data_IF_095192008147
#
_entry.id   IF_095192008147
#
_cell.length_a   1.000
_cell.length_b   1.000
_cell.length_c   1.000
_cell.angle_alpha   90.00
_cell.angle_beta   90.00
_cell.angle_gamma   90.00
#
_symmetry.space_group_name_H-M   'P 1'
#
loop_
_entity.id
_entity.type
_entity.pdbx_description
1 polymer ?
#
# COMPACT_ATOMS: atom_id res chain seq x y z
N UNK A 1 -15.17 -6.86 21.52
CA UNK A 1 -15.31 -5.28 21.57
C UNK A 1 -15.33 -5.24 20.35
N UNK A 2 -16.50 -4.52 20.04
CA UNK A 2 -16.53 -4.08 18.73
C UNK A 2 -15.92 -2.33 18.81
N UNK A 3 -15.10 -1.94 17.59
CA UNK A 3 -14.88 -0.97 17.17
C UNK A 3 -16.01 0.02 16.43
N UNK A 4 -15.70 1.84 16.41
CA UNK A 4 -16.75 2.32 15.91
C UNK A 4 -16.17 2.93 15.02
N UNK A 5 -16.08 2.53 13.49
CA UNK A 5 -15.59 3.58 12.46
C UNK A 5 -16.02 4.27 11.79
N UNK A 6 -15.99 5.56 11.30
CA UNK A 6 -16.09 6.46 10.64
C UNK A 6 -15.15 6.28 8.80
N UNK A 7 -15.99 6.15 7.95
CA UNK A 7 -15.44 5.85 6.62
C UNK A 7 -15.01 7.27 5.94
N UNK A 8 -14.44 7.51 5.33
CA UNK A 8 -14.25 9.25 4.40
C UNK A 8 -14.21 8.26 3.21
N UNK A 9 -14.96 8.61 2.25
CA UNK A 9 -14.54 7.88 0.72
C UNK A 9 -15.82 6.78 0.30
N UNK A 10 -16.71 6.82 -1.00
CA UNK A 10 -17.55 6.16 -0.97
C UNK A 10 -17.45 5.22 -2.64
N UNK A 11 -16.30 5.97 -3.34
CA UNK A 11 -15.93 5.29 -4.63
C UNK A 11 -15.79 3.96 -4.57
N UNK A 12 -15.52 3.47 -5.94
CA UNK A 12 -15.18 1.95 -6.25
C UNK A 12 -14.39 1.00 -4.69
N UNK A 13 -13.60 1.89 -4.92
CA UNK A 13 -12.68 1.10 -3.62
C UNK A 13 -13.39 1.36 -2.07
N UNK A 14 -14.25 2.24 -1.84
CA UNK A 14 -14.62 2.98 -0.61
C UNK A 14 -15.84 1.82 -0.47
N UNK A 15 -16.42 1.72 -1.67
CA UNK A 15 -17.69 0.35 -1.18
C UNK A 15 -17.10 -0.74 -1.01
N UNK A 16 -15.89 -1.04 -1.56
CA UNK A 16 -15.59 -2.95 -1.04
C UNK A 16 -15.24 -2.30 0.23
N UNK A 17 -14.87 -1.36 1.28
CA UNK A 17 -14.21 -1.46 1.94
C UNK A 17 -15.52 -0.92 2.97
N UNK A 18 -16.40 -0.70 3.04
CA UNK A 18 -17.40 -0.58 3.36
C UNK A 18 -18.59 -1.96 3.59
N UNK A 19 -18.40 -2.64 2.74
CA UNK A 19 -18.79 -4.01 2.86
C UNK A 19 -17.76 -4.82 3.74
N UNK A 20 -16.57 -5.18 4.12
CA UNK A 20 -15.68 -5.78 4.48
C UNK A 20 -15.95 -5.12 5.97
N UNK A 21 -15.90 -3.55 6.70
CA UNK A 21 -16.51 -3.56 7.69
C UNK A 21 -17.62 -3.92 8.67
N UNK A 22 -18.86 -4.17 7.24
CA UNK A 22 -19.79 -4.19 7.72
C UNK A 22 -19.89 -6.08 7.98
N UNK A 23 -19.37 -6.48 7.26
CA UNK A 23 -18.73 -8.26 6.97
C UNK A 23 -18.06 -8.57 8.86
N UNK A 24 -17.07 -7.45 8.84
CA UNK A 24 -16.42 -8.04 9.80
C UNK A 24 -16.93 -8.02 11.62
N UNK A 25 -17.03 -8.82 12.41
CA UNK A 25 -17.71 -9.04 13.66
C UNK A 25 -17.29 -7.96 14.55
N UNK A 26 -16.10 -7.38 14.30
CA UNK A 26 -15.34 -6.41 16.00
C UNK A 26 -15.32 -5.22 14.95
N UNK A 27 -16.01 -4.49 13.94
CA UNK A 27 -15.89 -3.06 13.08
C UNK A 27 -17.24 -2.71 13.24
N UNK A 28 -17.87 -1.81 12.94
CA UNK A 28 -18.86 -1.37 13.32
C UNK A 28 -18.86 0.45 12.57
N UNK A 29 -19.64 0.86 10.85
CA UNK A 29 -19.37 2.06 10.15
C UNK A 29 -20.59 2.97 11.10
N UNK A 30 -20.15 3.81 11.52
CA UNK A 30 -21.22 4.33 12.40
C UNK A 30 -21.52 5.33 11.54
N UNK A 31 -20.62 6.08 10.66
CA UNK A 31 -20.78 7.18 9.62
C UNK A 31 -19.78 6.90 8.48
N UNK A 32 -20.44 6.72 6.71
CA UNK A 32 -19.67 7.48 5.81
C UNK A 32 -20.04 8.67 5.08
N UNK A 33 -18.51 9.38 5.09
CA UNK A 33 -18.48 10.73 4.60
C UNK A 33 -18.81 10.60 2.87
N UNK A 34 -19.06 10.71 1.78
CA UNK A 34 -19.10 11.00 0.56
C UNK A 34 -19.59 12.35 -0.45
N UNK A 35 -18.87 13.28 -0.76
CA UNK A 35 -19.51 14.53 -0.62
C UNK A 35 -20.50 14.21 -2.33
N UNK A 36 -19.49 12.93 -3.56
CA UNK A 36 -20.82 12.76 -4.41
C UNK A 36 -21.87 11.89 -4.27
N UNK A 37 -23.49 12.42 -4.12
CA UNK A 37 -24.34 12.16 -4.17
C UNK A 37 -24.96 10.66 -4.46
N UNK A 38 -24.29 10.54 -5.70
CA UNK A 38 -24.92 9.21 -6.27
C UNK A 38 -23.66 8.12 -5.90
N UNK A 39 -22.77 8.43 -5.94
CA UNK A 39 -21.75 7.58 -4.64
C UNK A 39 -21.98 7.24 -3.61
N UNK A 40 -22.40 8.46 -2.61
CA UNK A 40 -23.46 8.27 -1.45
C UNK A 40 -24.54 7.22 -1.26
N UNK A 41 -25.20 7.29 -2.31
CA UNK A 41 -26.41 6.75 -2.33
C UNK A 41 -26.19 5.17 -2.76
N UNK A 42 -25.36 5.22 -3.38
CA UNK A 42 -24.71 3.64 -3.55
C UNK A 42 -24.40 3.26 -3.15
N UNK A 43 -23.41 3.59 -1.66
CA UNK A 43 -23.02 3.30 -0.75
C UNK A 43 -23.89 2.16 0.35
N UNK A 44 -25.28 3.14 0.03
CA UNK A 44 -26.58 2.72 0.99
C UNK A 44 -26.75 1.03 1.43
N UNK A 45 -26.08 0.21 0.60
CA UNK A 45 -26.44 -0.81 0.15
C UNK A 45 -25.50 -2.00 0.80
N UNK A 46 -24.14 -1.25 1.69
CA UNK A 46 -23.00 -2.16 1.87
C UNK A 46 -22.59 -1.42 3.22
N UNK A 47 -23.19 -0.45 3.63
CA UNK A 47 -23.50 -0.05 5.19
C UNK A 47 -24.31 -0.31 6.16
N UNK A 48 -24.23 -0.86 7.22
CA UNK A 48 -25.38 -1.15 8.29
C UNK A 48 -26.67 0.02 7.74
N UNK A 49 -27.80 -0.34 8.40
CA UNK A 49 -29.10 0.44 8.34
C UNK A 49 -28.92 1.57 8.93
N UNK A 50 -28.63 1.73 10.58
CA UNK A 50 -27.94 3.16 11.42
C UNK A 50 -26.91 3.60 11.21
N UNK A 51 -26.59 3.76 9.71
CA UNK A 51 -24.58 4.01 9.32
C UNK A 51 -25.53 5.28 8.78
N UNK A 52 -24.90 6.35 9.31
CA UNK A 52 -25.02 7.93 9.08
C UNK A 52 -24.45 7.95 7.94
N UNK A 53 -25.31 8.43 6.40
CA UNK A 53 -24.32 8.44 5.17
C UNK A 53 -24.34 10.16 5.20
N UNK A 54 -23.24 11.13 4.84
CA UNK A 54 -22.90 12.31 5.30
C UNK A 54 -21.94 12.54 3.93
N UNK A 55 -22.38 14.27 3.51
CA UNK A 55 -21.97 14.92 2.23
C UNK A 55 -20.35 15.51 2.69
N UNK A 56 -20.50 16.19 4.34
CA UNK A 56 -19.10 16.79 4.44
C UNK A 56 -18.54 16.41 5.47
N UNK A 57 -17.24 15.93 6.40
CA UNK A 57 -16.63 15.63 7.16
C UNK A 57 -16.94 16.54 8.44
N UNK A 58 -16.82 17.94 8.39
CA UNK A 58 -17.78 18.56 8.93
C UNK A 58 -19.01 18.38 9.79
N UNK A 59 -20.63 17.81 8.92
CA UNK A 59 -21.49 17.09 9.62
C UNK A 59 -21.05 16.51 10.49
N UNK A 60 -20.32 15.39 10.25
CA UNK A 60 -19.79 14.46 11.29
C UNK A 60 -18.97 15.07 12.34
N UNK A 61 -20.12 15.38 13.64
CA UNK A 61 -19.15 15.40 14.71
C UNK A 61 -18.13 14.02 15.01
N UNK A 62 -17.36 13.71 15.19
CA UNK A 62 -16.46 13.29 15.40
C UNK A 62 -15.98 12.76 16.31
N UNK A 63 -15.87 13.84 17.29
CA UNK A 63 -15.55 13.66 18.49
C UNK A 63 -17.02 12.80 19.82
N UNK A 64 -15.83 11.57 19.63
CA UNK A 64 -17.02 10.46 20.92
C UNK A 64 -17.85 9.83 20.30
N UNK A 65 -18.49 9.98 18.28
CA UNK A 65 -18.42 9.09 17.82
C UNK A 65 -18.40 7.78 17.56
N UNK A 66 -16.88 8.12 16.95
CA UNK A 66 -16.19 6.68 16.43
C UNK A 66 -14.73 6.94 17.12
N UNK A 67 -14.44 5.39 17.16
CA UNK A 67 -13.13 5.18 17.64
C UNK A 67 -11.58 5.36 16.59
N UNK A 68 -12.15 5.03 15.17
CA UNK A 68 -11.37 5.41 14.26
C UNK A 68 -11.77 5.95 13.05
N UNK A 69 -10.99 6.03 12.25
CA UNK A 69 -11.60 6.59 10.63
C UNK A 69 -10.60 5.82 10.03
N UNK A 70 -11.56 5.53 8.84
CA UNK A 70 -11.00 4.42 7.58
C UNK A 70 -11.59 5.35 6.38
N UNK A 71 -9.91 6.23 5.85
CA UNK A 71 -9.62 7.38 4.55
C UNK A 71 -9.37 6.39 3.44
N UNK A 72 -10.75 6.46 2.45
CA UNK A 72 -10.79 5.79 1.30
C UNK A 72 -10.88 6.95 0.16
N UNK A 73 -10.74 7.88 0.11
CA UNK A 73 -10.54 8.92 -0.83
C UNK A 73 -9.69 8.97 -1.70
N UNK A 74 -9.87 9.91 -2.86
CA UNK A 74 -8.48 9.84 -3.27
C UNK A 74 -7.30 10.32 -2.80
N UNK A 75 -6.10 9.66 -2.99
CA UNK A 75 -4.95 9.70 -2.34
C UNK A 75 -4.59 11.25 -2.53
N UNK A 76 -4.66 12.20 -3.63
CA UNK A 76 -4.60 13.50 -2.94
C UNK A 76 -5.23 14.56 -2.01
N UNK A 77 -6.04 13.36 -1.08
CA UNK A 77 -6.91 14.45 -0.21
C UNK A 77 -6.36 13.33 1.58
N UNK A 78 -5.38 12.09 0.98
CA UNK A 78 -4.99 11.93 2.35
C UNK A 78 -4.56 12.09 3.53
N UNK A 79 -3.88 13.24 3.38
CA UNK A 79 -3.19 13.50 4.25
C UNK A 79 -4.02 14.70 4.84
N UNK A 80 -4.42 15.51 4.45
CA UNK A 80 -5.91 17.00 4.91
C UNK A 80 -6.80 15.63 5.89
N UNK A 81 -7.13 14.87 5.19
CA UNK A 81 -8.46 13.78 5.76
C UNK A 81 -7.94 13.76 7.03
N UNK A 82 -6.51 12.71 7.18
CA UNK A 82 -6.00 12.46 8.20
C UNK A 82 -5.92 12.98 9.30
N UNK A 83 -5.05 14.49 8.94
CA UNK A 83 -4.76 15.44 9.73
C UNK A 83 -6.56 15.93 10.97
N UNK A 84 -7.39 15.62 9.98
CA UNK A 84 -8.68 16.36 10.75
C UNK A 84 -9.04 15.50 11.17
N UNK A 85 -9.39 13.61 11.19
CA UNK A 85 -9.73 12.43 12.05
C UNK A 85 -8.49 12.70 12.91
N UNK A 86 -7.27 12.67 13.25
CA UNK A 86 -6.12 12.88 14.14
C UNK A 86 -6.63 14.05 15.09
N UNK A 87 -6.82 15.45 14.96
CA UNK A 87 -7.31 16.13 15.04
C UNK A 87 -8.57 16.22 16.13
N UNK A 88 -9.49 15.46 15.82
CA UNK A 88 -10.90 14.70 16.47
C UNK A 88 -10.35 13.06 17.63
N UNK A 89 -8.99 13.03 17.33
CA UNK A 89 -8.47 12.16 18.25
C UNK A 89 -8.83 10.77 18.02
N UNK A 90 -9.05 10.27 16.54
CA UNK A 90 -9.37 8.86 16.07
C UNK A 90 -8.02 8.35 15.91
N UNK A 91 -7.85 7.43 15.91
CA UNK A 91 -7.03 6.30 15.18
C UNK A 91 -6.90 6.63 13.53
N UNK A 92 -6.31 6.17 13.02
CA UNK A 92 -6.26 6.52 11.46
C UNK A 92 -6.23 5.15 10.49
N UNK A 93 -6.85 4.88 9.88
CA UNK A 93 -6.04 3.66 8.65
C UNK A 93 -6.24 4.74 7.57
N UNK A 94 -5.39 4.63 6.37
CA UNK A 94 -5.71 5.19 5.36
C UNK A 94 -5.69 4.29 4.07
N UNK A 95 -6.04 4.17 3.05
CA UNK A 95 -5.84 3.46 1.82
C UNK A 95 -4.48 4.20 1.41
N UNK A 96 -3.46 3.18 0.69
CA UNK A 96 -2.27 3.74 0.07
C UNK A 96 -2.42 4.61 -1.25
N UNK A 97 -1.37 5.63 -1.25
CA UNK A 97 -0.57 5.55 -0.30
C UNK A 97 -0.93 6.56 0.91
N UNK A 98 0.44 6.39 2.10
CA UNK A 98 -0.22 7.75 3.25
C UNK A 98 -0.26 8.87 2.70
N UNK A 99 0.42 9.15 1.75
CA UNK A 99 0.46 10.69 1.71
C UNK A 99 0.68 10.70 -0.51
N UNK A 100 0.80 11.91 -1.02
CA UNK A 100 1.45 11.85 -2.20
C UNK A 100 2.95 12.11 -2.17
N UNK A 101 3.18 13.18 -0.77
CA UNK A 101 4.66 13.73 -0.66
C UNK A 101 4.99 12.97 0.62
N UNK A 102 6.30 13.01 0.89
CA UNK A 102 7.15 13.29 2.42
C UNK A 102 6.12 13.77 3.02
N UNK A 103 6.54 15.08 2.59
CA UNK A 103 6.32 16.21 3.84
C UNK A 103 5.09 16.38 4.16
N UNK A 104 4.25 15.62 3.28
CA UNK A 104 2.30 15.58 3.92
C UNK A 104 2.84 14.50 4.75
N UNK A 105 3.35 13.33 4.42
CA UNK A 105 3.47 12.32 5.35
C UNK A 105 4.11 12.56 6.70
N UNK A 106 4.78 13.07 6.83
CA UNK A 106 5.90 13.80 7.61
C UNK A 106 4.20 14.36 8.93
N UNK A 107 4.21 15.77 8.31
CA UNK A 107 3.32 16.24 8.88
C UNK A 107 1.91 15.31 9.68
N UNK A 108 1.00 14.19 9.09
CA UNK A 108 0.29 13.22 9.69
C UNK A 108 1.04 12.92 10.47
N UNK A 109 1.98 12.38 10.56
CA UNK A 109 2.92 11.15 11.58
C UNK A 109 2.86 12.20 12.88
N UNK A 110 3.30 13.41 12.92
CA UNK A 110 3.78 14.39 13.62
C UNK A 110 2.68 14.88 14.47
N UNK A 111 1.46 14.97 13.49
CA UNK A 111 -0.01 15.23 14.26
C UNK A 111 -0.24 13.91 15.16
N UNK A 112 -0.43 12.99 14.46
CA UNK A 112 -0.26 11.17 15.10
C UNK A 112 0.08 11.42 16.12
N UNK A 113 1.40 11.24 16.60
CA UNK A 113 2.56 11.47 17.45
C UNK A 113 2.38 12.52 18.69
N UNK A 114 1.75 13.50 18.10
CA UNK A 114 1.54 14.85 19.20
C UNK A 114 -0.18 14.40 20.31
N UNK A 115 -0.94 13.95 19.14
CA UNK A 115 -2.31 13.66 19.85
C UNK A 115 -2.48 12.22 20.42
N UNK A 116 -1.23 11.54 20.43
CA UNK A 116 -0.90 9.65 21.11
C UNK A 116 -2.16 8.93 20.12
N UNK A 117 -2.07 9.17 18.77
CA UNK A 117 -2.69 8.26 18.12
C UNK A 117 -2.01 7.63 16.80
N UNK A 118 -2.73 6.27 16.50
CA UNK A 118 -1.71 5.92 15.52
C UNK A 118 -1.85 5.97 14.13
N UNK A 119 -1.39 5.84 13.10
CA UNK A 119 -1.40 5.83 11.32
C UNK A 119 -1.57 4.49 11.05
N UNK A 120 -2.05 4.11 10.58
CA UNK A 120 -2.04 2.74 9.66
C UNK A 120 -2.58 3.05 8.17
N UNK A 121 -1.78 2.45 7.50
CA UNK A 121 -1.29 2.18 5.79
C UNK A 121 -1.88 0.94 5.35
N UNK A 122 -3.31 0.78 4.52
CA UNK A 122 -3.50 -0.14 4.19
C UNK A 122 -2.95 -1.03 2.83
N UNK A 123 -1.64 -1.07 3.47
CA UNK A 123 -0.73 -1.76 2.41
C UNK A 123 -1.25 -3.25 2.33
N UNK A 124 -2.47 -4.01 1.86
CA UNK A 124 -3.07 -5.45 1.94
C UNK A 124 -1.97 -6.36 1.22
N UNK A 125 -0.86 -5.91 0.50
CA UNK A 125 0.09 -7.31 0.18
C UNK A 125 0.76 -7.59 1.24
N UNK A 126 1.03 -7.09 2.29
CA UNK A 126 1.80 -7.75 3.16
C UNK A 126 1.23 -8.51 4.06
N UNK A 127 -0.22 -9.12 3.75
CA UNK A 127 -0.74 -10.07 4.69
C UNK A 127 -1.16 -11.23 3.44
N UNK A 128 -0.84 -10.86 2.32
CA UNK A 128 -1.39 -12.19 1.89
C UNK A 128 -0.24 -13.24 1.82
N UNK A 129 -1.00 -14.58 1.53
CA UNK A 129 0.13 -15.65 2.29
C UNK A 129 1.41 -15.96 1.71
N UNK A 130 1.53 -16.00 0.63
CA UNK A 130 2.88 -16.05 -0.34
C UNK A 130 3.74 -14.96 0.42
N UNK A 131 3.24 -13.66 0.27
CA UNK A 131 3.90 -12.54 1.48
C UNK A 131 4.48 -12.68 2.61
N UNK A 132 3.30 -13.03 3.71
CA UNK A 132 3.89 -13.50 4.94
C UNK A 132 5.04 -14.74 4.69
N UNK A 133 4.71 -15.94 4.07
CA UNK A 133 5.63 -16.33 3.90
C UNK A 133 7.07 -16.54 3.79
N UNK A 134 7.39 -15.92 2.12
CA UNK A 134 8.66 -15.00 2.29
C UNK A 134 9.29 -13.88 3.44
N UNK A 135 8.50 -13.46 4.44
CA UNK A 135 8.62 -12.35 5.54
C UNK A 135 9.36 -13.14 6.48
N UNK A 136 8.59 -14.14 6.84
CA UNK A 136 9.13 -15.30 7.69
C UNK A 136 10.26 -16.14 7.52
N UNK A 137 10.33 -16.53 6.57
CA UNK A 137 11.39 -17.53 5.87
C UNK A 137 12.97 -16.14 5.16
N UNK A 138 12.95 -15.16 5.58
CA UNK A 138 13.61 -14.59 5.32
C UNK A 138 14.17 -14.01 6.68
N UNK A 139 13.06 -13.45 7.66
CA UNK A 139 13.41 -13.04 9.04
C UNK A 139 13.84 -14.41 9.76
N UNK A 140 13.75 -15.53 9.44
CA UNK A 140 14.38 -16.87 10.21
C UNK A 140 15.63 -17.21 9.38
N UNK A 141 16.16 -16.36 8.87
CA UNK A 141 17.82 -16.56 7.70
C UNK A 141 17.23 -17.37 6.90
N UNK A 142 16.68 -18.03 6.45
CA UNK A 142 16.53 -19.34 5.46
C UNK A 142 17.20 -19.18 4.74
N UNK A 143 17.37 -18.48 3.91
CA UNK A 143 18.45 -18.36 2.63
C UNK A 143 19.88 -17.74 2.63
N UNK A 144 20.22 -17.15 4.15
CA UNK A 144 21.40 -17.02 5.25
C UNK A 144 21.76 -15.68 4.38
N UNK A 145 23.06 -15.37 3.89
CA UNK A 145 23.08 -13.69 3.53
C UNK A 145 22.80 -13.89 2.11
N UNK A 146 21.91 -12.72 1.94
CA UNK A 146 20.82 -12.19 0.69
C UNK A 146 22.27 -11.97 -0.28
N UNK A 147 22.02 -11.77 -1.64
CA UNK A 147 22.84 -11.30 -2.49
C UNK A 147 21.83 -10.19 -3.50
N UNK A 148 20.96 -11.10 -4.10
CA UNK A 148 20.07 -9.79 -5.30
C UNK A 148 18.58 -10.68 -5.29
N UNK A 149 17.79 -9.42 -5.46
CA UNK A 149 16.14 -9.99 -5.97
C UNK A 149 16.22 -9.63 -7.15
N UNK A 150 15.08 -10.05 -8.15
CA UNK A 150 14.56 -9.46 -9.26
C UNK A 150 12.95 -9.65 -9.22
N UNK A 151 12.19 -8.35 -9.40
CA UNK A 151 10.86 -8.59 -9.09
C UNK A 151 9.97 -8.22 -10.71
N UNK A 152 9.35 -9.07 -11.04
CA UNK A 152 8.74 -8.33 -12.01
C UNK A 152 7.03 -8.38 -12.29
N UNK A 153 6.53 -7.60 -12.77
CA UNK A 153 4.82 -7.45 -12.25
C UNK A 153 4.44 -7.26 -13.71
N UNK A 154 3.43 -7.98 -14.67
CA UNK A 154 3.11 -7.48 -15.73
C UNK A 154 1.47 -7.60 -16.04
N UNK A 155 1.28 -6.42 -15.90
CA UNK A 155 -0.55 -6.14 -16.27
C UNK A 155 -1.02 -5.50 -17.36
N UNK A 156 -1.84 -6.37 -18.16
CA UNK A 156 -2.76 -5.39 -19.10
C UNK A 156 -3.75 -4.83 -18.48
N UNK A 157 -3.38 -3.12 -17.97
CA UNK A 157 -4.52 -2.21 -17.89
C UNK A 157 -4.62 -0.75 -18.65
N UNK A 158 -5.38 -1.11 -19.45
CA UNK A 158 -5.43 0.24 -20.54
C UNK A 158 -6.12 1.43 -19.83
N UNK A 159 -5.41 2.47 -19.51
CA UNK A 159 -5.88 4.00 -19.22
C UNK A 159 -7.87 3.97 -19.25
N UNK A 160 -8.11 3.27 -20.17
CA UNK A 160 -9.79 3.31 -20.57
C UNK A 160 -11.03 2.62 -19.83
N UNK A 161 -9.92 1.52 -19.23
CA UNK A 161 -10.53 0.56 -17.96
C UNK A 161 -10.72 0.58 -16.74
N UNK A 162 -9.79 1.61 -16.62
CA UNK A 162 -8.97 2.30 -15.03
C UNK A 162 -10.06 3.46 -14.87
N UNK A 163 -10.95 4.01 -16.06
CA UNK A 163 -11.29 5.49 -15.98
C UNK A 163 -10.55 6.40 -16.39
N UNK A 164 -10.85 7.85 -16.93
CA UNK A 164 -10.32 8.84 -17.56
C UNK A 164 -9.50 9.23 -16.82
N UNK A 165 -9.42 9.50 -15.11
CA UNK A 165 -8.47 10.25 -14.09
C UNK A 165 -7.12 9.02 -14.06
N UNK A 166 -7.27 7.66 -13.93
CA UNK A 166 -6.14 7.08 -14.11
C UNK A 166 -5.38 7.39 -15.26
N UNK A 167 -5.32 7.37 -16.38
CA UNK A 167 -4.56 7.68 -17.58
C UNK A 167 -4.19 9.12 -17.35
N UNK A 168 -4.44 9.93 -16.71
CA UNK A 168 -4.15 11.24 -16.44
C UNK A 168 -2.75 11.42 -15.19
N UNK A 169 -3.14 10.39 -14.31
CA UNK A 169 -1.82 10.55 -13.42
C UNK A 169 -0.40 10.30 -14.05
N UNK A 170 0.36 11.18 -13.12
CA UNK A 170 1.89 10.97 -13.78
C UNK A 170 2.28 9.96 -12.51
N UNK A 171 3.06 9.10 -13.79
CA UNK A 171 3.51 8.24 -13.15
C UNK A 171 2.95 6.94 -12.75
N UNK A 172 1.69 6.30 -13.06
CA UNK A 172 0.52 5.41 -12.93
C UNK A 172 1.16 4.08 -12.21
N UNK A 173 2.36 3.69 -13.39
CA UNK A 173 2.76 2.45 -12.88
C UNK A 173 3.39 2.25 -11.44
N UNK A 174 4.34 3.36 -11.44
CA UNK A 174 5.46 3.88 -10.00
C UNK A 174 4.46 3.84 -9.01
N UNK A 175 3.42 4.95 -9.60
CA UNK A 175 2.76 5.78 -7.69
C UNK A 175 1.80 4.84 -7.79
N UNK A 176 0.62 4.07 -8.32
CA UNK A 176 -0.51 3.48 -8.11
C UNK A 176 -0.06 2.04 -7.73
N UNK A 177 1.10 1.26 -8.49
CA UNK A 177 1.15 0.05 -8.92
C UNK A 177 2.48 -0.47 -8.03
N UNK A 178 3.67 0.18 -8.04
CA UNK A 178 5.44 0.06 -7.31
C UNK A 178 5.17 0.59 -6.08
N UNK A 179 4.10 1.16 -5.55
CA UNK A 179 3.73 1.33 -4.16
C UNK A 179 4.21 -0.11 -3.46
N UNK A 180 2.63 -0.66 -3.74
CA UNK A 180 2.73 -2.04 -3.25
C UNK A 180 4.29 -3.11 -2.98
N UNK A 181 4.31 -2.76 -4.55
CA UNK A 181 5.62 -3.55 -4.45
C UNK A 181 6.88 -3.31 -3.51
N UNK A 182 7.34 -2.06 -3.59
CA UNK A 182 8.38 -1.20 -2.82
C UNK A 182 8.08 -1.02 -1.13
N UNK A 183 6.43 -1.38 -0.63
CA UNK A 183 6.56 -1.64 0.37
C UNK A 183 6.61 -3.19 0.56
N UNK A 184 6.22 -4.08 -0.25
CA UNK A 184 6.40 -5.36 0.20
C UNK A 184 7.78 -5.94 0.00
N UNK A 185 8.64 -5.04 -0.89
CA UNK A 185 10.41 -5.67 -0.76
C UNK A 185 11.05 -4.23 0.95
N UNK A 186 10.24 -3.64 1.28
CA UNK A 186 10.82 -3.13 2.22
C UNK A 186 10.76 -4.02 3.69
N UNK A 187 9.36 -4.89 3.49
CA UNK A 187 8.75 -5.99 4.63
C UNK A 187 9.86 -7.16 4.37
N UNK A 188 10.50 -7.25 3.14
CA UNK A 188 11.07 -8.80 3.00
C UNK A 188 12.63 -8.18 3.49
N UNK A 189 13.10 -7.59 3.12
CA UNK A 189 14.37 -6.70 3.39
C UNK A 189 14.62 -5.85 4.97
N UNK A 190 13.56 -6.08 5.92
CA UNK A 190 13.58 -5.39 6.99
C UNK A 190 14.23 -4.04 7.29
N UNK A 191 14.21 -3.12 5.90
CA UNK A 191 15.17 -2.35 5.85
C UNK A 191 14.48 -0.87 5.01
N UNK A 192 15.44 0.34 5.19
CA UNK A 192 15.36 1.11 4.57
C UNK A 192 15.95 1.04 3.26
N UNK A 193 15.77 1.03 1.47
CA UNK A 193 16.56 1.41 0.67
C UNK A 193 17.36 2.18 1.34
N UNK A 194 18.84 2.17 0.39
CA UNK A 194 19.96 3.47 0.52
C UNK A 194 19.53 4.20 -0.59
N UNK A 195 19.26 3.72 -1.53
CA UNK A 195 18.90 4.95 -2.84
C UNK A 195 18.06 3.78 -3.61
N UNK A 196 17.35 4.62 -4.77
CA UNK A 196 16.71 3.96 -6.12
C UNK A 196 17.11 4.62 -7.36
N UNK A 197 17.53 4.08 -8.15
CA UNK A 197 17.35 4.64 -9.46
C UNK A 197 16.06 3.93 -10.36
N UNK A 198 15.75 5.07 -11.01
CA UNK A 198 14.28 4.74 -11.63
C UNK A 198 14.62 4.92 -13.17
N UNK A 199 14.01 4.44 -14.38
CA UNK A 199 13.63 4.94 -15.53
C UNK A 199 12.07 4.87 -15.87
N UNK A 200 11.24 5.44 -16.13
CA UNK A 200 10.02 5.49 -16.53
C UNK A 200 9.47 5.93 -18.73
N UNK A 201 8.94 5.28 -18.84
CA UNK A 201 8.84 5.03 -20.03
C UNK A 201 7.27 4.85 -20.81
N UNK A 202 6.92 5.20 -21.77
CA UNK A 202 5.23 4.67 -22.68
C UNK A 202 5.98 3.67 -23.47
N UNK A 203 5.39 2.88 -23.92
CA UNK A 203 5.04 2.19 -25.25
C UNK A 203 4.59 2.90 -26.22
N UNK A 204 4.78 3.08 -27.70
CA UNK A 204 4.36 3.44 -28.75
C UNK A 204 2.61 3.89 -29.05
N UNK A 205 2.05 2.44 -28.45
CA UNK A 205 0.71 2.35 -28.48
C UNK A 205 -0.13 2.75 -27.39
N UNK A 206 0.29 3.35 -26.19
CA UNK A 206 -0.23 3.49 -25.08
C UNK A 206 -1.27 5.11 -25.72
N UNK A 207 -2.19 4.63 -24.19
CA UNK A 207 -2.95 5.96 -23.91
C UNK A 207 -2.90 6.50 -22.62
N UNK A 208 -1.91 6.12 -21.76
CA UNK A 208 -1.25 6.64 -20.82
C UNK A 208 -0.10 7.86 -21.25
N UNK A 209 -0.76 8.95 -19.96
CA UNK A 209 0.05 10.68 -20.19
C UNK A 209 1.49 10.50 -20.09
N UNK A 210 1.72 9.59 -19.54
CA UNK A 210 3.08 9.03 -18.78
C UNK A 210 3.02 7.96 -17.82
N UNK A 211 4.35 7.21 -17.89
CA UNK A 211 4.64 6.17 -17.22
C UNK A 211 3.77 5.15 -17.15
N UNK A 212 3.75 4.83 -18.21
CA UNK A 212 2.65 3.43 -17.93
C UNK A 212 3.89 1.79 -17.53
N UNK A 213 5.34 2.11 -17.95
CA UNK A 213 6.44 1.20 -17.34
C UNK A 213 7.20 1.85 -16.46
N UNK A 214 7.66 1.06 -16.00
CA UNK A 214 8.83 1.62 -14.49
C UNK A 214 9.66 0.31 -14.75
N UNK A 215 11.03 0.72 -14.49
CA UNK A 215 12.11 -0.40 -14.14
C UNK A 215 12.94 0.67 -13.16
N UNK A 216 13.56 -0.07 -11.62
CA UNK A 216 14.09 0.36 -11.27
C UNK A 216 15.28 -0.57 -10.36
N UNK A 217 16.51 0.10 -10.32
CA UNK A 217 17.40 -0.66 -9.30
C UNK A 217 17.40 -0.08 -7.71
N UNK A 218 17.46 -1.11 -6.75
CA UNK A 218 16.98 -0.55 -5.44
C UNK A 218 17.97 -0.93 -4.62
N UNK A 219 18.90 -0.32 -4.01
CA UNK A 219 19.63 -0.49 -3.30
C UNK A 219 19.36 -0.67 -1.87
N UNK A 220 19.29 -1.70 -1.21
CA UNK A 220 19.19 -2.29 0.50
C UNK A 220 20.35 -2.15 1.17
N UNK A 221 21.49 -2.15 0.33
CA UNK A 221 22.85 -1.74 1.07
C UNK A 221 23.47 -3.44 1.38
N UNK A 222 22.53 -4.63 1.78
CA UNK A 222 22.89 -6.01 1.58
C UNK A 222 22.38 -6.61 0.96
N UNK A 223 21.10 -6.44 0.34
CA UNK A 223 20.64 -6.47 -0.87
C UNK A 223 20.19 -5.94 -2.56
N UNK A 224 20.79 -6.16 -3.36
CA UNK A 224 20.06 -5.70 -4.58
C UNK A 224 19.59 -5.55 -5.57
N UNK A 225 18.00 -4.68 -5.22
CA UNK A 225 16.88 -5.61 -6.36
C UNK A 225 16.91 -4.82 -7.57
N UNK A 226 16.39 -5.57 -8.90
CA UNK A 226 15.64 -5.36 -9.87
C UNK A 226 14.20 -5.45 -9.68
N UNK A 227 13.59 -4.25 -10.63
CA UNK A 227 12.01 -3.88 -10.30
C UNK A 227 11.73 -4.19 -11.68
N UNK A 228 10.87 -4.68 -12.34
CA UNK A 228 10.44 -4.42 -13.36
C UNK A 228 8.75 -3.81 -13.42
N UNK A 229 8.01 -2.97 -13.83
CA UNK A 229 6.34 -2.91 -14.08
C UNK A 229 5.99 -2.71 -14.91
N UNK A 230 4.82 -2.90 -15.40
CA UNK A 230 4.36 -2.62 -16.63
C UNK A 230 2.90 -2.65 -16.49
N UNK A 231 1.76 -1.64 -17.25
CA UNK A 231 0.81 -1.77 -17.24
C UNK A 231 0.21 -2.19 -18.62
N UNK A 232 0.97 -2.24 -19.41
CA UNK A 232 0.66 -2.64 -21.34
C UNK A 232 0.87 -4.05 -21.70
N UNK A 233 1.37 -5.11 -20.93
CA UNK A 233 1.84 -6.16 -21.17
C UNK A 233 0.78 -7.12 -22.18
N UNK A 234 1.40 -7.93 -22.95
CA UNK A 234 0.18 -8.77 -23.52
C UNK A 234 0.52 -9.77 -22.61
N UNK A 235 1.57 -10.22 -21.83
CA UNK A 235 1.97 -11.54 -21.19
C UNK A 235 1.80 -10.80 -19.75
N UNK A 236 0.44 -10.99 -19.01
CA UNK A 236 0.28 -11.15 -17.56
C UNK A 236 1.09 -11.77 -16.64
N UNK A 237 0.85 -11.30 -15.44
CA UNK A 237 1.86 -12.55 -14.40
C UNK A 237 2.94 -11.61 -13.68
N UNK A 238 3.25 -11.89 -12.29
CA UNK A 238 4.04 -11.76 -11.52
C UNK A 238 5.04 -12.71 -11.18
N UNK A 239 6.31 -12.10 -10.94
CA UNK A 239 7.26 -12.99 -10.66
C UNK A 239 8.76 -12.39 -9.44
N UNK A 240 8.97 -12.96 -8.22
CA UNK A 240 9.97 -12.70 -7.81
C UNK A 240 10.76 -14.23 -7.34
N UNK A 241 12.60 -13.83 -7.60
CA UNK A 241 13.29 -14.44 -7.13
C UNK A 241 14.26 -13.62 -6.16
N UNK A 242 14.87 -14.04 -5.28
CA UNK A 242 15.08 -14.13 -4.22
C UNK A 242 16.59 -15.05 -3.91
N UNK A 243 17.52 -14.67 -4.16
CA UNK A 243 18.90 -14.89 -4.38
C UNK A 243 19.77 -15.11 -3.03
N UNK A 244 20.67 -16.46 -1.97
CA UNK A 244 20.96 -15.67 -0.83
C UNK A 244 22.08 -17.22 -1.38
N UNK A 245 23.31 -17.38 0.11
CA UNK A 245 23.88 -18.59 -0.10
C UNK A 245 23.13 -20.05 0.47
N UNK A 246 22.34 -20.28 0.90
CA UNK A 246 21.53 -21.37 1.10
C UNK A 246 20.54 -21.53 -0.47
N UNK A 247 20.60 -20.94 -1.64
CA UNK A 247 19.61 -21.21 -2.61
C UNK A 247 19.06 -20.12 -2.51
N UNK A 248 17.77 -20.05 -3.55
CA UNK A 248 16.82 -19.34 -4.11
C UNK A 248 15.33 -20.18 -4.02
N UNK A 249 14.68 -18.49 -3.69
CA UNK A 249 12.78 -18.39 -3.46
C UNK A 249 12.37 -17.62 -4.72
N UNK A 250 11.70 -18.42 -5.25
CA UNK A 250 10.97 -18.24 -6.22
C UNK A 250 9.31 -17.93 -5.71
N UNK A 251 8.46 -16.98 -6.21
CA UNK A 251 7.18 -16.63 -6.13
C UNK A 251 6.78 -15.80 -7.37
N UNK A 252 5.30 -16.94 -7.63
CA UNK A 252 3.94 -16.06 -8.84
C UNK A 252 2.93 -15.00 -7.84
N UNK A 253 3.29 -14.89 -6.43
CA UNK A 253 2.20 -14.28 -5.24
C UNK A 253 1.79 -15.29 -4.98
N UNK A 254 1.16 -16.71 -5.84
CA UNK A 254 0.47 -17.39 -5.33
C UNK A 254 0.85 -18.87 -4.51
N UNK A 255 2.19 -19.04 -5.13
CA UNK A 255 2.51 -20.23 -5.00
C UNK A 255 4.47 -19.74 -4.29
N UNK A 256 4.86 -19.93 -2.86
CA UNK A 256 6.34 -20.02 -2.86
C UNK A 256 6.96 -21.32 -3.54
N UNK A 257 7.97 -20.99 -3.31
CA UNK A 257 9.15 -22.32 -3.85
C UNK A 257 10.31 -22.36 -3.73
N UNK A 258 11.46 -22.94 -3.20
CA UNK A 258 12.88 -23.04 -2.89
C UNK A 258 13.63 -23.83 -3.60
N UNK A 259 14.56 -23.59 -4.20
CA UNK A 259 15.84 -24.29 -4.97
C UNK A 259 17.47 -24.08 -4.11
N UNK A 260 17.36 -25.04 -3.41
CA UNK A 260 18.81 -25.57 -2.49
C UNK A 260 19.69 -25.13 -3.60
N UNK A 261 20.89 -24.81 -3.20
CA UNK A 261 22.03 -25.00 -4.01
C UNK A 261 22.92 -26.14 -4.53
N UNK A 262 22.72 -26.30 -6.20
CA UNK A 262 23.39 -27.93 -6.56
C UNK A 262 22.16 -28.40 -7.31
N UNK A 263 21.11 -27.86 -6.88
CA UNK A 263 19.54 -28.67 -7.64
C UNK A 263 19.45 -28.03 -8.50
N UNK A 264 18.65 -29.02 -9.34
CA UNK A 264 18.27 -28.55 -10.43
C UNK A 264 16.43 -28.67 -10.57
N UNK A 265 16.22 -28.43 -9.17
CA UNK A 265 14.73 -28.68 -8.79
C UNK A 265 13.98 -27.90 -7.64
N UNK A 266 13.12 -27.12 -8.32
CA UNK A 266 12.16 -25.99 -7.10
C UNK A 266 11.76 -27.85 -6.45
N UNK A 267 11.77 -26.93 -5.21
CA UNK A 267 10.90 -27.44 -3.50
C UNK A 267 9.32 -26.61 -3.15
N UNK A 268 8.37 -26.67 -3.20
CA UNK A 268 7.07 -26.24 -3.08
C UNK A 268 7.39 -25.80 -1.61
N UNK A 269 7.13 -24.63 -1.00
CA UNK A 269 6.80 -23.90 0.43
C UNK A 269 5.43 -23.71 0.15
N UNK A 270 4.98 -24.62 1.67
CA UNK A 270 3.37 -24.76 2.10
C UNK A 270 3.58 -22.53 2.59
N UNK A 271 2.40 -22.23 1.81
CA UNK A 271 1.81 -20.51 2.17
C UNK A 271 1.45 -20.66 3.78
N UNK A 272 2.30 -19.68 4.49
CA UNK A 272 1.32 -19.30 5.55
C UNK A 272 -0.06 -19.28 5.63
N UNK A 273 -0.55 -19.60 6.96
CA UNK A 273 -2.15 -19.89 7.38
C UNK A 273 -2.53 -18.08 7.34
N UNK A 274 -3.08 -17.70 7.16
CA UNK A 274 -3.88 -16.04 7.27
C UNK A 274 -5.28 -16.06 7.48
N UNK A 275 -5.93 -14.98 7.96
CA UNK A 275 -6.93 -14.96 8.74
C UNK A 275 -7.84 -14.79 6.99
N UNK A 276 -9.49 -15.39 7.60
CA UNK A 276 -10.27 -16.29 6.30
C UNK A 276 -10.33 -14.80 5.29
N UNK A 277 -10.48 -15.00 4.15
CA UNK A 277 -10.45 -13.91 3.27
C UNK A 277 -9.42 -12.83 2.61
N UNK A 278 -7.98 -13.16 3.55
CA UNK A 278 -6.78 -12.13 3.03
C UNK A 278 -6.37 -13.73 2.09
N UNK A 279 -6.81 -14.86 2.01
CA UNK A 279 -6.43 -15.48 0.77
C UNK A 279 -6.51 -15.69 -0.71
N UNK A 280 -7.81 -14.22 -0.36
CA UNK A 280 -9.12 -13.96 -1.69
C UNK A 280 -7.81 -12.95 -2.61
N UNK A 281 -8.32 -13.00 -3.99
CA UNK A 281 -7.71 -11.82 -4.65
C UNK A 281 -8.54 -10.67 -4.46
N UNK A 282 -7.66 -9.48 -5.04
CA UNK A 282 -8.67 -8.35 -4.90
C UNK A 282 -10.24 -8.20 -5.45
N UNK A 283 -11.39 -7.80 -4.65
CA UNK A 283 -10.75 -6.23 -3.87
C UNK A 283 -10.45 -6.84 -2.30
N UNK A 284 -10.43 -7.90 -1.83
CA UNK A 284 -10.35 -8.68 -0.34
C UNK A 284 -8.93 -8.80 0.27
N UNK A 285 -8.21 -9.56 -0.45
CA UNK A 285 -7.16 -10.15 -0.13
C UNK A 285 -6.29 -9.04 0.99
N UNK A 286 -6.00 -9.79 2.04
CA UNK A 286 -4.67 -8.76 3.27
C UNK A 286 -5.77 -8.12 4.28
N UNK A 287 -7.16 -7.70 3.79
CA UNK A 287 -8.53 -6.62 4.11
C UNK A 287 -8.78 -7.13 5.71
N UNK A 288 -8.92 -8.39 5.83
CA UNK A 288 -9.38 -8.96 7.37
C UNK A 288 -7.96 -8.73 8.53
N UNK A 289 -6.95 -8.99 7.94
CA UNK A 289 -5.79 -8.55 8.94
C UNK A 289 -5.50 -7.09 8.52
N UNK A 290 -5.97 -6.32 8.27
CA UNK A 290 -5.70 -4.95 8.69
C UNK A 290 -6.94 -4.62 9.34
N UNK A 291 -8.48 -4.76 9.08
CA UNK A 291 -9.10 -4.39 9.68
C UNK A 291 -9.34 -4.86 11.52
N UNK A 292 -8.52 -5.89 11.84
CA UNK A 292 -7.80 -6.92 12.61
C UNK A 292 -7.10 -5.86 13.61
N UNK A 293 -5.52 -4.71 12.56
CA UNK A 293 -5.53 -4.37 12.94
C UNK A 293 -5.38 -3.05 13.51
N UNK A 294 -5.82 -2.39 12.41
CA UNK A 294 -7.04 -1.08 13.16
C UNK A 294 -7.42 -1.51 14.27
N UNK A 295 -8.89 -2.60 14.49
CA UNK A 295 -9.12 -2.76 16.18
C UNK A 295 -7.89 -3.15 17.20
N UNK A 296 -6.99 -3.87 17.01
CA UNK A 296 -6.36 -3.89 17.96
C UNK A 296 -5.28 -2.97 18.55
N UNK A 297 -5.20 -1.78 17.37
CA UNK A 297 -4.41 -0.71 17.91
C UNK A 297 -5.51 0.27 18.38
N UNK A 298 -6.61 -0.07 18.29
CA UNK A 298 -7.73 1.28 18.98
C UNK A 298 -7.69 0.52 20.61
N UNK A 299 -8.20 -1.10 20.83
CA UNK A 299 -8.63 -1.57 21.73
C UNK A 299 -7.37 -1.81 22.52
N UNK A 300 -6.37 -2.05 22.30
CA UNK A 300 -4.86 -2.59 22.78
C UNK A 300 -3.61 -1.96 22.43
N UNK A 301 -3.58 -0.25 21.54
CA UNK A 301 -2.47 0.16 21.42
C UNK A 301 -1.78 -0.25 20.74
N UNK A 302 -1.83 -1.76 20.72
CA UNK A 302 -0.88 -2.85 19.77
C UNK A 302 -0.44 -2.10 18.00
N UNK A 303 0.73 -1.68 18.02
CA UNK A 303 1.58 -1.47 16.69
C UNK A 303 1.29 -2.26 15.53
N UNK A 304 0.02 -1.68 14.48
CA UNK A 304 0.58 -2.49 13.07
C UNK A 304 1.88 -2.39 11.83
N UNK A 305 1.60 -3.63 11.86
CA UNK A 305 2.96 -3.82 10.78
C UNK A 305 3.15 -2.80 9.48
N UNK A 306 2.25 -2.66 9.27
CA UNK A 306 1.77 -1.27 8.23
C UNK A 306 1.67 0.09 8.86
N UNK A 307 2.73 0.22 9.97
CA UNK A 307 2.21 1.82 10.96
C UNK A 307 2.94 2.76 9.30
N UNK A 308 2.53 3.71 9.66
CA UNK A 308 2.79 5.23 8.86
C UNK A 308 4.15 5.24 8.98
N UNK A 309 4.92 5.47 10.49
CA UNK A 309 6.26 5.81 10.81
C UNK A 309 7.33 4.42 10.17
N UNK A 310 6.82 3.30 9.10
CA UNK A 310 7.29 2.30 8.40
C UNK A 310 6.54 2.93 7.02
N UNK A 311 5.59 3.11 6.19
CA UNK A 311 5.12 3.52 5.23
C UNK A 311 5.54 4.65 4.65
N UNK A 312 5.97 5.65 5.35
CA UNK A 312 6.61 7.11 4.85
C UNK A 312 7.83 6.83 3.96
N UNK A 313 8.57 5.55 4.23
CA UNK A 313 9.66 5.54 3.42
C UNK A 313 9.10 4.79 2.35
N UNK A 314 8.09 4.21 2.12
CA UNK A 314 7.91 3.96 0.69
C UNK A 314 7.21 4.96 0.18
N UNK A 315 6.75 5.71 0.45
CA UNK A 315 6.48 7.22 -0.10
C UNK A 315 7.71 7.88 -0.47
N UNK A 316 8.70 7.70 0.34
CA UNK A 316 10.13 8.63 0.17
C UNK A 316 11.28 7.28 -1.43
N UNK A 317 10.19 6.56 -1.75
CA UNK A 317 10.92 5.57 -2.50
C UNK A 317 10.07 6.34 -4.25
N UNK A 318 8.85 6.14 -3.72
CA UNK A 318 8.51 6.49 -5.06
C UNK A 318 8.70 8.37 -5.39
N UNK A 319 8.81 9.06 -4.29
CA UNK A 319 9.15 10.44 -4.48
C UNK A 319 10.53 10.70 -5.45
N UNK A 320 11.86 9.61 -4.53
CA UNK A 320 13.01 9.29 -4.64
C UNK A 320 12.94 8.67 -6.86
N UNK A 321 12.14 7.95 -6.79
CA UNK A 321 11.95 7.31 -8.03
C UNK A 321 11.53 8.16 -9.30
N UNK A 322 10.65 9.18 -8.98
CA UNK A 322 10.54 10.37 -9.71
C UNK A 322 11.47 11.26 -9.84
N UNK A 323 12.32 11.29 -8.39
CA UNK A 323 13.53 12.19 -8.89
C UNK A 323 14.20 12.16 -10.24
N UNK A 324 14.91 10.46 -9.77
CA UNK A 324 15.56 9.66 -10.48
C UNK A 324 15.51 9.80 -11.71
N UNK A 325 14.07 9.55 -12.32
CA UNK A 325 13.97 9.13 -13.38
C UNK A 325 14.00 10.90 -14.32
N UNK A 326 13.56 12.19 -13.78
CA UNK A 326 13.83 13.19 -13.94
C UNK A 326 15.44 13.38 -14.33
N UNK A 327 15.97 13.14 -13.11
CA UNK A 327 17.82 13.60 -12.82
C UNK A 327 18.79 12.27 -13.81
N UNK A 328 17.90 11.14 -13.96
CA UNK A 328 19.05 10.41 -14.73
C UNK A 328 19.91 10.03 -13.84
N UNK A 329 19.67 9.93 -12.28
CA UNK A 329 20.63 8.93 -11.23
C UNK A 329 19.86 8.41 -10.38
N UNK A 330 20.81 7.97 -9.44
CA UNK A 330 20.48 7.44 -8.25
C UNK A 330 20.04 8.53 -7.50
N UNK A 331 19.18 8.16 -6.15
CA UNK A 331 18.37 9.32 -5.75
C UNK A 331 18.53 8.42 -3.89
N UNK A 332 19.19 8.88 -3.55
CA UNK A 332 19.27 8.74 -1.66
C UNK A 332 17.96 8.59 -1.32
N UNK A 333 17.76 8.27 -0.34
CA UNK A 333 16.29 7.85 0.42
C UNK A 333 16.32 9.55 0.88
N UNK A 334 17.50 9.41 2.10
CA UNK A 334 17.65 10.46 2.85
C UNK A 334 17.89 12.33 2.07
N UNK A 335 18.17 11.80 1.38
CA UNK A 335 17.96 13.44 0.27
C UNK A 335 16.34 13.60 0.31
N UNK A 336 15.29 12.76 -0.22
CA UNK A 336 14.30 13.34 -0.63
C UNK A 336 13.68 13.23 1.06
N UNK A 337 14.21 12.57 1.85
CA UNK A 337 13.21 12.80 2.94
C UNK A 337 13.69 14.17 4.25
N UNK A 338 14.87 14.55 3.62
CA UNK A 338 15.65 15.90 4.06
C UNK A 338 15.26 17.14 3.78
N UNK A 339 14.82 16.69 2.25
CA UNK A 339 14.35 18.32 1.44
C UNK A 339 13.75 17.35 0.28
N UNK A 340 12.15 17.36 1.04
CA UNK A 340 10.89 16.79 0.03
C UNK A 340 10.76 17.57 -0.71
N UNK A 341 10.40 17.28 -2.11
CA UNK A 341 10.24 17.71 -3.17
C UNK A 341 9.12 18.79 -3.38
N UNK A 342 8.33 19.60 -4.03
CA UNK A 342 7.41 20.54 -3.19
C UNK A 342 6.37 19.83 -4.70
N UNK A 343 5.63 19.83 -3.90
CA UNK A 343 3.95 19.16 -4.70
C UNK A 343 4.30 20.19 -5.97
N UNK A 344 4.08 20.04 -7.40
CA UNK A 344 4.32 20.67 -8.74
C UNK A 344 5.31 21.44 -9.41
N UNK A 345 6.79 20.83 -8.83
CA UNK A 345 7.72 21.00 -9.60
C UNK A 345 7.82 20.30 -10.56
N UNK A 346 8.21 21.48 -11.40
CA UNK A 346 8.11 20.78 -13.21
C UNK A 346 9.38 19.51 -13.67
#
# INVERSE_FOLDING_TARGET
>A
MSIRIIQVGAGIRGRHWAGFVNQHPDCHCVALVEPDEKSRELARSVVPADCRLLADLGEASLAGVADAALIVSPSKTHAQVALACLDAGLTVMVEKPLAITVDEGRRVLERARTVGKQVIVAENYRYWPAERTIQRLLGEGFLGKLDNAIMIDRRHQPSRTEGPWFGQIEYPQLQEIATHHFDSLRAFFGARPAGISVRVWNPPWTDYRHGANTEAHIDFGHVQVQYLGTLLSHRYGFSLWIEGEKGVIWSNRKFVAWRPPGSRWFRPIRNDKVPKGDEKPYPQGGTTSLLNSLRDAVLHGTRADTRGEDNIWTVAMVEAGKLSDRERRMVSLDEVYANPVPDGAP
#
